data_IF_947855085351
#
_entry.id   IF_947855085351
#
_cell.length_a   1.000
_cell.length_b   1.000
_cell.length_c   1.000
_cell.angle_alpha   90.00
_cell.angle_beta   90.00
_cell.angle_gamma   90.00
#
_symmetry.space_group_name_H-M   'P 1'
#
loop_
_entity.id
_entity.type
_entity.pdbx_description
1 polymer ?
#
# COMPACT_ATOMS: atom_id res chain seq x y z
N UNK A 1 2.53 -46.93 -49.04
CA UNK A 1 3.64 -46.39 -49.41
C UNK A 1 4.22 -45.82 -47.84
N UNK A 2 5.46 -46.48 -47.37
CA UNK A 2 6.99 -46.77 -47.62
C UNK A 2 7.27 -45.15 -47.84
N UNK A 3 8.15 -44.55 -47.08
CA UNK A 3 9.51 -44.93 -46.09
C UNK A 3 10.06 -44.51 -45.05
N UNK A 4 10.53 -44.84 -44.18
CA UNK A 4 11.38 -44.67 -43.38
C UNK A 4 11.68 -43.37 -42.90
N UNK A 5 12.30 -42.88 -41.69
CA UNK A 5 13.13 -43.42 -40.38
C UNK A 5 14.31 -42.98 -40.78
N UNK A 6 14.91 -41.96 -39.37
CA UNK A 6 16.01 -42.18 -39.12
C UNK A 6 16.40 -42.11 -37.22
N UNK A 7 16.92 -42.92 -36.30
CA UNK A 7 16.91 -42.82 -34.97
C UNK A 7 18.40 -42.46 -35.10
N UNK A 8 19.04 -41.78 -33.72
CA UNK A 8 20.36 -41.55 -33.35
C UNK A 8 20.41 -41.33 -31.48
N UNK A 9 19.94 -42.77 -31.26
CA UNK A 9 20.74 -42.29 -29.09
C UNK A 9 22.55 -42.42 -29.29
N UNK A 10 22.96 -41.66 -28.75
CA UNK A 10 24.42 -41.57 -28.20
C UNK A 10 24.32 -42.30 -26.75
N UNK A 11 24.79 -43.09 -26.25
CA UNK A 11 25.13 -43.33 -25.06
C UNK A 11 26.77 -43.09 -24.90
N UNK A 12 26.72 -42.85 -23.85
CA UNK A 12 28.35 -42.28 -23.19
C UNK A 12 28.59 -42.93 -22.23
N UNK A 13 28.94 -44.13 -21.91
CA UNK A 13 29.56 -45.10 -20.59
C UNK A 13 31.18 -45.05 -20.76
N UNK A 14 31.40 -44.34 -19.68
CA UNK A 14 32.62 -44.51 -19.03
C UNK A 14 32.60 -44.81 -17.22
N UNK A 15 33.02 -46.39 -17.04
CA UNK A 15 33.53 -46.77 -16.50
C UNK A 15 35.04 -46.26 -16.02
N UNK A 16 35.31 -45.73 -14.72
CA UNK A 16 36.46 -46.06 -13.96
C UNK A 16 35.95 -46.06 -12.54
N UNK A 17 36.25 -47.33 -11.68
CA UNK A 17 36.63 -47.47 -10.30
C UNK A 17 37.69 -47.99 -9.79
N UNK A 18 37.97 -47.31 -8.98
CA UNK A 18 39.50 -47.37 -7.85
C UNK A 18 38.98 -47.54 -6.78
N UNK A 19 38.52 -48.90 -6.21
CA UNK A 19 38.38 -49.19 -4.26
C UNK A 19 40.16 -48.95 -3.90
N UNK A 20 40.38 -48.63 -3.12
CA UNK A 20 41.81 -48.78 -1.99
C UNK A 20 41.63 -48.96 -0.73
N UNK A 21 41.42 -49.69 -0.26
CA UNK A 21 41.27 -49.85 1.22
C UNK A 21 42.10 -50.40 2.07
N UNK A 22 42.70 -49.71 3.52
CA UNK A 22 43.52 -50.46 4.18
C UNK A 22 44.90 -51.27 3.74
N UNK A 23 45.90 -51.90 4.69
CA UNK A 23 45.84 -52.22 6.35
C UNK A 23 47.12 -51.77 6.47
N UNK A 24 47.10 -51.97 8.13
CA UNK A 24 48.96 -52.74 8.77
C UNK A 24 49.78 -51.54 8.78
N UNK A 25 50.58 -51.56 9.59
CA UNK A 25 51.26 -52.64 10.91
C UNK A 25 52.41 -51.66 11.65
N UNK A 26 52.35 -51.56 12.86
CA UNK A 26 51.86 -52.53 13.78
C UNK A 26 52.20 -52.00 15.48
N UNK A 27 52.18 -53.12 16.33
CA UNK A 27 52.50 -53.15 18.09
C UNK A 27 53.98 -52.42 18.57
N UNK A 28 54.44 -52.47 19.16
CA UNK A 28 54.26 -53.03 20.76
C UNK A 28 54.47 -52.02 22.03
N UNK A 29 54.12 -53.11 22.83
CA UNK A 29 54.03 -52.73 24.38
C UNK A 29 55.44 -52.02 25.44
N UNK A 30 56.18 -51.94 26.35
CA UNK A 30 55.53 -52.78 27.58
C UNK A 30 56.04 -51.81 29.47
N UNK A 31 55.29 -52.09 29.97
CA UNK A 31 56.06 -51.88 32.09
C UNK A 31 56.57 -50.29 32.05
N UNK A 32 56.67 -49.83 33.39
CA UNK A 32 56.46 -50.45 35.10
C UNK A 32 56.62 -48.97 35.50
N UNK A 33 56.31 -49.05 36.75
CA UNK A 33 55.17 -49.35 37.55
C UNK A 33 55.63 -48.60 39.05
N UNK A 34 54.31 -47.76 39.59
CA UNK A 34 54.20 -47.33 41.08
C UNK A 34 55.19 -45.81 41.21
N UNK A 35 54.51 -45.39 42.03
CA UNK A 35 53.64 -45.08 43.46
C UNK A 35 53.33 -43.95 43.92
N UNK A 36 52.14 -43.46 44.86
CA UNK A 36 51.69 -42.61 45.78
C UNK A 36 51.07 -41.49 44.90
N UNK A 37 50.00 -40.74 45.22
CA UNK A 37 48.97 -40.28 45.84
C UNK A 37 49.21 -38.76 45.94
N UNK A 38 47.96 -38.02 45.15
CA UNK A 38 47.34 -36.79 45.68
C UNK A 38 48.10 -35.67 45.13
N UNK A 39 47.87 -34.80 43.81
CA UNK A 39 46.49 -33.59 44.75
C UNK A 39 45.66 -33.38 43.51
N UNK A 40 44.28 -33.73 43.80
CA UNK A 40 43.25 -33.23 42.75
C UNK A 40 42.86 -31.80 42.69
N UNK A 41 42.56 -31.47 41.56
CA UNK A 41 41.38 -30.75 40.93
C UNK A 41 41.90 -29.71 40.39
N UNK A 42 41.97 -29.98 39.42
CA UNK A 42 42.40 -28.47 38.44
C UNK A 42 42.14 -28.72 36.80
N UNK A 43 41.47 -29.77 36.54
CA UNK A 43 40.68 -30.18 34.69
C UNK A 43 39.61 -30.40 34.83
N UNK A 44 38.48 -30.06 35.42
CA UNK A 44 36.46 -31.06 35.03
C UNK A 44 35.62 -29.83 34.36
N UNK A 45 36.08 -28.73 34.46
CA UNK A 45 34.74 -27.76 34.60
C UNK A 45 34.99 -26.49 32.80
N UNK A 46 35.51 -27.21 31.90
CA UNK A 46 35.96 -26.62 29.93
C UNK A 46 35.14 -27.02 29.58
N UNK A 47 34.91 -28.57 29.70
CA UNK A 47 33.83 -29.17 28.18
C UNK A 47 32.51 -29.29 28.33
N UNK A 48 31.84 -29.13 29.43
CA UNK A 48 30.30 -28.76 29.28
C UNK A 48 29.83 -27.48 29.01
N UNK A 49 30.86 -26.30 28.65
CA UNK A 49 30.19 -25.25 28.54
C UNK A 49 30.25 -24.53 27.37
N UNK A 50 30.56 -25.36 26.17
CA UNK A 50 30.82 -25.14 24.81
C UNK A 50 29.34 -25.87 23.90
N UNK A 51 29.17 -27.12 24.59
CA UNK A 51 27.97 -27.66 24.04
C UNK A 51 26.65 -26.88 24.33
N UNK A 52 26.08 -26.53 25.66
CA UNK A 52 25.14 -26.11 26.15
C UNK A 52 24.97 -24.70 25.50
N UNK A 53 26.22 -24.14 25.64
CA UNK A 53 26.37 -22.24 25.31
C UNK A 53 25.58 -22.49 23.33
N UNK A 54 26.21 -23.56 22.67
CA UNK A 54 26.33 -23.48 20.93
C UNK A 54 24.77 -24.20 21.35
N UNK A 55 24.00 -24.50 21.96
CA UNK A 55 22.58 -25.28 21.88
C UNK A 55 21.86 -24.31 22.27
N UNK A 56 21.78 -23.22 23.16
CA UNK A 56 21.11 -22.35 23.76
C UNK A 56 21.57 -21.14 23.16
N UNK A 57 21.92 -20.96 22.55
CA UNK A 57 22.60 -19.78 21.45
C UNK A 57 22.00 -20.15 19.70
N UNK A 58 21.70 -21.36 19.42
CA UNK A 58 21.00 -22.18 18.54
C UNK A 58 19.13 -21.92 18.63
N UNK A 59 18.73 -22.38 19.74
CA UNK A 59 17.92 -21.76 20.18
C UNK A 59 17.11 -20.72 20.26
N UNK A 60 18.38 -19.90 20.64
CA UNK A 60 17.79 -17.99 20.52
C UNK A 60 17.69 -17.63 19.26
N UNK A 61 18.40 -18.16 18.60
CA UNK A 61 18.78 -17.59 16.94
C UNK A 61 17.83 -18.37 15.72
N UNK A 62 17.27 -19.18 16.38
CA UNK A 62 15.68 -20.26 15.76
C UNK A 62 14.47 -19.44 16.33
N UNK A 63 14.69 -18.94 17.70
CA UNK A 63 13.42 -18.10 18.43
C UNK A 63 13.52 -16.71 17.79
N UNK A 64 14.86 -16.21 17.38
CA UNK A 64 14.73 -14.98 17.24
C UNK A 64 14.28 -14.53 15.63
N UNK A 65 14.64 -15.64 14.59
CA UNK A 65 14.08 -15.62 13.23
C UNK A 65 12.89 -16.75 13.14
N UNK A 66 12.43 -17.44 14.12
CA UNK A 66 10.86 -17.68 14.18
C UNK A 66 9.56 -16.35 14.79
N UNK A 67 10.38 -15.83 15.20
CA UNK A 67 9.69 -14.52 15.39
C UNK A 67 9.19 -13.44 14.61
N UNK A 68 10.03 -13.49 13.71
CA UNK A 68 9.83 -12.64 11.97
C UNK A 68 9.31 -13.66 10.83
N UNK A 69 9.29 -14.88 11.52
CA UNK A 69 8.58 -16.20 10.38
C UNK A 69 7.27 -16.06 9.94
N UNK A 70 6.41 -15.02 11.31
CA UNK A 70 5.42 -15.31 11.60
C UNK A 70 4.74 -14.24 11.58
N UNK A 71 4.87 -13.13 10.30
CA UNK A 71 4.41 -11.49 10.67
C UNK A 71 4.70 -11.57 9.10
N UNK A 72 3.35 -10.71 8.95
CA UNK A 72 3.02 -9.63 7.29
C UNK A 72 3.64 -8.49 7.86
N UNK A 73 4.57 -7.66 6.70
CA UNK A 73 5.35 -6.52 7.23
C UNK A 73 4.89 -5.75 6.34
N UNK A 74 4.15 -4.51 6.35
CA UNK A 74 4.07 -3.49 5.54
C UNK A 74 4.90 -2.13 5.52
N UNK A 75 5.27 -2.07 5.09
CA UNK A 75 6.86 -0.54 4.83
C UNK A 75 5.96 0.42 3.79
N UNK A 76 5.38 1.52 4.46
CA UNK A 76 5.39 2.59 3.72
C UNK A 76 5.94 3.33 3.64
N UNK A 77 7.05 3.33 2.59
CA UNK A 77 8.39 4.03 2.34
C UNK A 77 8.29 5.44 2.37
N UNK A 78 8.65 6.03 3.08
CA UNK A 78 8.38 7.80 2.71
C UNK A 78 9.95 8.34 1.72
N UNK A 79 8.62 8.14 0.74
CA UNK A 79 9.49 8.80 -0.85
C UNK A 79 9.19 10.46 -1.35
N UNK A 80 8.33 11.06 0.09
CA UNK A 80 8.09 12.47 -0.28
C UNK A 80 6.79 12.42 -0.58
N UNK A 81 6.21 12.99 -1.47
CA UNK A 81 5.03 13.16 -2.36
C UNK A 81 5.44 11.82 -3.19
N UNK A 82 4.34 11.13 -3.51
CA UNK A 82 4.02 9.89 -3.99
C UNK A 82 4.27 8.20 -2.75
N UNK A 83 3.70 7.61 -3.48
CA UNK A 83 3.41 5.88 -2.80
C UNK A 83 4.70 5.19 -3.12
N UNK A 84 5.34 4.53 -2.28
CA UNK A 84 5.91 3.26 -2.53
C UNK A 84 5.62 2.31 -0.91
N UNK A 85 5.00 1.17 -1.05
CA UNK A 85 4.63 0.25 -0.18
C UNK A 85 5.14 -0.97 -0.41
N UNK A 86 6.49 -1.46 0.45
CA UNK A 86 6.88 -2.46 0.36
C UNK A 86 6.24 -3.54 1.44
N UNK A 87 6.24 -4.84 0.90
CA UNK A 87 5.20 -6.11 2.00
C UNK A 87 6.16 -6.98 1.80
N UNK A 88 6.28 -7.73 3.13
CA UNK A 88 7.19 -8.89 3.08
C UNK A 88 6.12 -9.66 3.88
N UNK A 89 5.71 -10.63 3.35
CA UNK A 89 5.10 -11.79 3.98
C UNK A 89 5.71 -12.73 4.98
N UNK A 90 5.01 -13.73 6.20
CA UNK A 90 5.74 -14.24 6.80
C UNK A 90 6.35 -15.65 6.03
N UNK A 91 5.91 -16.21 4.63
CA UNK A 91 6.24 -16.87 3.72
C UNK A 91 7.78 -16.49 2.97
N UNK A 92 7.88 -15.07 3.61
CA UNK A 92 9.27 -14.47 2.88
C UNK A 92 9.08 -13.87 1.41
N UNK A 93 8.04 -14.33 0.93
CA UNK A 93 7.58 -13.52 -0.46
C UNK A 93 6.93 -12.17 -0.14
N UNK A 94 7.38 -11.81 -1.27
CA UNK A 94 7.63 -9.80 -1.37
C UNK A 94 6.44 -9.27 -2.55
N UNK A 95 6.26 -8.34 -2.21
CA UNK A 95 5.61 -7.29 -2.92
C UNK A 95 5.99 -5.74 -3.01
N UNK A 96 6.35 -5.44 -4.11
CA UNK A 96 6.01 -3.58 -3.98
C UNK A 96 5.23 -2.89 -4.99
N UNK A 97 4.44 -2.16 -4.09
CA UNK A 97 3.35 -1.39 -4.89
C UNK A 97 3.64 -0.11 -5.02
N UNK A 98 4.03 0.22 -6.31
CA UNK A 98 4.49 2.07 -6.39
C UNK A 98 6.62 2.33 -5.84
N UNK A 99 6.88 3.52 -6.39
CA UNK A 99 7.97 3.31 -6.10
C UNK A 99 8.70 4.79 -6.11
N UNK A 100 7.51 5.62 -6.14
CA UNK A 100 8.33 7.25 -5.57
C UNK A 100 7.99 7.91 -7.30
N UNK A 101 8.68 9.00 -6.80
CA UNK A 101 9.31 9.97 -7.88
C UNK A 101 10.50 9.62 -8.26
N UNK A 102 10.97 9.28 -9.87
CA UNK A 102 12.70 9.39 -10.40
C UNK A 102 13.65 9.04 -9.35
N UNK A 103 13.64 10.54 -8.27
CA UNK A 103 14.49 10.48 -7.83
C UNK A 103 14.84 9.91 -6.34
N UNK A 104 13.65 9.08 -6.14
CA UNK A 104 13.62 8.07 -4.89
C UNK A 104 13.63 6.96 -5.06
N UNK A 105 13.99 6.98 -6.44
CA UNK A 105 14.24 4.96 -7.17
C UNK A 105 15.39 4.10 -5.96
N UNK A 106 16.31 4.84 -6.10
CA UNK A 106 17.51 5.02 -4.79
C UNK A 106 16.86 4.72 -4.11
N UNK A 107 16.78 5.26 -3.06
CA UNK A 107 15.69 5.66 -1.51
C UNK A 107 15.07 3.63 -1.43
N UNK A 108 14.27 3.96 -2.08
CA UNK A 108 13.16 2.72 -2.14
C UNK A 108 14.27 1.27 -2.54
N UNK A 109 15.16 1.03 -3.65
CA UNK A 109 16.26 0.24 -3.86
C UNK A 109 16.66 -0.37 -2.45
N UNK A 110 17.56 1.04 -1.84
CA UNK A 110 18.43 0.76 -0.66
C UNK A 110 17.49 0.31 0.22
N UNK A 111 16.09 0.86 0.41
CA UNK A 111 15.19 0.24 1.53
C UNK A 111 15.18 -1.16 1.94
N UNK A 112 15.09 -1.69 0.53
CA UNK A 112 14.58 -3.06 0.18
C UNK A 112 15.76 -4.15 0.19
N UNK A 113 16.79 -3.49 0.17
CA UNK A 113 17.97 -4.15 0.20
C UNK A 113 18.67 -4.20 1.40
N UNK A 114 18.45 -3.14 2.46
CA UNK A 114 18.60 -3.03 3.89
C UNK A 114 17.07 -4.47 4.44
N UNK A 115 16.35 -4.70 3.82
CA UNK A 115 15.99 -5.98 4.55
C UNK A 115 16.05 -7.34 3.80
N UNK A 116 17.60 -7.58 3.12
CA UNK A 116 18.10 -8.60 2.74
C UNK A 116 17.29 -9.13 1.47
N UNK A 117 16.69 -8.40 1.30
CA UNK A 117 15.22 -8.83 -0.13
C UNK A 117 16.58 -8.50 -1.48
N UNK A 118 16.87 -9.80 -2.52
CA UNK A 118 17.16 -9.77 -3.91
C UNK A 118 16.11 -9.95 -4.35
N UNK A 119 14.97 -9.97 -4.43
CA UNK A 119 13.68 -10.39 -5.51
C UNK A 119 12.53 -9.62 -5.09
N UNK A 120 11.59 -9.14 -6.13
CA UNK A 120 10.18 -8.53 -5.88
C UNK A 120 9.79 -9.77 -6.08
N UNK A 121 8.68 -10.42 -5.52
CA UNK A 121 7.90 -11.27 -6.62
C UNK A 121 6.87 -11.16 -7.41
N UNK A 122 5.98 -9.98 -6.63
CA UNK A 122 4.79 -9.14 -7.54
C UNK A 122 5.46 -7.52 -7.04
N UNK A 123 5.81 -6.76 -8.16
CA UNK A 123 5.71 -5.23 -8.91
C UNK A 123 4.72 -5.06 -9.38
N UNK A 124 3.66 -3.81 -8.55
CA UNK A 124 2.47 -3.20 -9.05
C UNK A 124 3.21 -1.42 -9.11
N UNK A 125 2.88 -1.17 -10.44
CA UNK A 125 2.66 0.36 -11.00
C UNK A 125 1.45 0.30 -11.03
N UNK A 126 0.38 1.10 -9.83
CA UNK A 126 -0.96 1.50 -9.44
C UNK A 126 -1.33 2.37 -10.68
N UNK A 127 -1.07 3.31 -11.06
CA UNK A 127 -1.40 4.46 -12.40
C UNK A 127 -0.25 4.89 -12.92
N UNK A 128 -0.40 5.68 -14.04
CA UNK A 128 0.63 5.89 -14.98
C UNK A 128 1.82 7.34 -14.53
N UNK A 129 1.29 8.53 -13.36
CA UNK A 129 1.51 9.10 -12.81
C UNK A 129 3.14 9.29 -12.07
N UNK A 130 4.07 9.88 -12.19
CA UNK A 130 5.42 10.06 -12.34
C UNK A 130 5.68 9.69 -10.24
N UNK A 131 4.99 10.23 -9.52
CA UNK A 131 5.33 10.10 -7.71
C UNK A 131 4.75 8.43 -7.53
N UNK A 132 4.08 7.76 -8.20
CA UNK A 132 3.76 5.93 -8.12
C UNK A 132 4.99 5.21 -8.91
N UNK A 133 4.80 5.31 -10.64
CA UNK A 133 5.65 4.77 -11.39
C UNK A 133 7.53 5.27 -11.43
N UNK A 134 7.88 6.27 -10.79
CA UNK A 134 8.89 7.45 -11.28
C UNK A 134 10.20 6.32 -11.27
N UNK A 135 10.35 5.59 -9.71
CA UNK A 135 10.95 4.81 -9.39
C UNK A 135 11.13 3.43 -9.92
N UNK A 136 10.03 3.02 -10.02
CA UNK A 136 10.15 1.70 -11.05
C UNK A 136 11.30 0.89 -12.09
N UNK A 137 11.98 2.05 -12.64
CA UNK A 137 12.94 1.58 -13.24
C UNK A 137 14.58 1.15 -13.03
N UNK A 138 14.25 2.06 -11.41
CA UNK A 138 15.41 1.80 -10.82
C UNK A 138 15.16 0.37 -9.69
N UNK A 139 14.53 -0.10 -9.44
CA UNK A 139 13.68 -1.09 -8.60
C UNK A 139 13.97 -2.44 -9.84
N UNK A 140 12.89 -2.28 -11.47
CA UNK A 140 13.55 -3.36 -12.21
C UNK A 140 14.80 -3.78 -12.57
N UNK A 141 15.84 -2.71 -12.75
CA UNK A 141 17.14 -2.58 -12.69
C UNK A 141 17.89 -3.34 -11.56
N UNK A 142 17.59 -3.10 -10.50
CA UNK A 142 18.31 -3.77 -9.11
C UNK A 142 17.62 -4.78 -8.85
N UNK A 143 17.20 -5.39 -8.98
CA UNK A 143 16.09 -7.06 -8.38
C UNK A 143 15.37 -8.01 -9.37
N UNK A 144 15.48 -9.34 -8.79
CA UNK A 144 14.94 -9.98 -9.43
C UNK A 144 13.50 -9.96 -9.29
N UNK A 145 12.37 -9.61 -10.57
CA UNK A 145 11.43 -9.38 -10.63
C UNK A 145 10.66 -10.29 -10.81
N UNK A 146 9.61 -10.90 -9.91
CA UNK A 146 8.74 -12.46 -10.56
C UNK A 146 7.36 -12.21 -11.41
N UNK A 147 6.56 -11.19 -11.07
CA UNK A 147 5.42 -10.62 -12.13
C UNK A 147 5.36 -8.92 -11.59
N UNK A 148 5.01 -8.40 -12.52
CA UNK A 148 5.05 -6.93 -13.00
C UNK A 148 3.34 -6.85 -13.45
N UNK A 149 2.91 -5.82 -12.70
CA UNK A 149 1.24 -5.58 -13.13
C UNK A 149 1.34 -4.04 -13.28
N UNK A 150 1.11 -3.38 -14.34
CA UNK A 150 0.07 -2.23 -14.30
C UNK A 150 -1.18 -1.88 -14.98
N UNK A 151 -2.05 -0.70 -15.13
CA UNK A 151 -3.45 -0.94 -15.70
C UNK A 151 -3.49 -0.66 -16.68
N UNK A 152 -4.33 -1.34 -17.88
CA UNK A 152 -4.18 -1.25 -19.25
C UNK A 152 -4.69 0.39 -20.01
N UNK A 153 -3.37 1.51 -19.51
CA UNK A 153 -3.70 3.06 -19.84
C UNK A 153 -2.08 2.85 -20.71
N UNK A 154 -1.80 4.03 -21.63
CA UNK A 154 -1.10 4.64 -21.67
C UNK A 154 -0.88 6.10 -22.22
N UNK A 155 0.42 6.69 -21.56
CA UNK A 155 0.46 7.92 -21.90
C UNK A 155 1.78 7.99 -22.75
N UNK A 156 2.01 9.53 -23.42
CA UNK A 156 3.38 9.69 -23.36
C UNK A 156 4.06 10.38 -22.39
N UNK A 157 4.01 10.48 -21.06
CA UNK A 157 5.02 10.86 -20.12
C UNK A 157 6.37 10.19 -20.37
N UNK A 158 7.43 11.02 -19.76
CA UNK A 158 9.30 10.22 -20.25
C UNK A 158 9.24 9.27 -18.77
N UNK A 159 8.49 8.97 -17.54
CA UNK A 159 8.32 8.56 -16.79
C UNK A 159 7.84 7.33 -17.44
N UNK A 160 6.42 7.46 -17.95
CA UNK A 160 5.93 5.62 -18.40
C UNK A 160 6.87 5.05 -19.69
N UNK A 161 7.35 5.95 -20.41
CA UNK A 161 7.96 5.18 -21.57
C UNK A 161 9.47 5.30 -20.48
N UNK A 162 9.98 5.80 -19.50
CA UNK A 162 11.02 4.91 -19.00
C UNK A 162 10.87 3.33 -18.33
N UNK A 163 10.16 3.44 -17.99
CA UNK A 163 8.76 2.36 -16.89
C UNK A 163 9.12 0.76 -18.01
N UNK A 164 8.19 1.44 -19.54
CA UNK A 164 8.30 0.16 -20.56
C UNK A 164 9.68 0.10 -20.91
N UNK A 165 10.62 0.97 -21.19
CA UNK A 165 11.93 0.67 -21.46
C UNK A 165 12.95 -0.12 -20.46
N UNK A 166 12.55 -0.14 -19.12
CA UNK A 166 13.26 -0.87 -18.30
C UNK A 166 12.55 -2.53 -18.07
N UNK A 167 11.09 -2.43 -18.21
CA UNK A 167 10.84 -3.62 -18.66
C UNK A 167 10.90 -4.35 -19.65
N UNK A 168 11.28 -3.40 -20.64
CA UNK A 168 11.56 -4.22 -22.29
C UNK A 168 12.55 -4.82 -21.81
N UNK A 169 13.93 -3.98 -21.60
CA UNK A 169 15.63 -4.05 -21.35
C UNK A 169 15.58 -5.20 -20.19
N UNK A 170 14.84 -5.39 -19.70
CA UNK A 170 14.81 -7.01 -18.68
C UNK A 170 14.26 -8.20 -18.96
N UNK A 171 13.56 -8.21 -20.02
CA UNK A 171 12.61 -8.92 -20.66
C UNK A 171 11.07 -9.15 -20.43
N UNK A 172 11.30 -8.28 -19.19
CA UNK A 172 9.70 -8.39 -18.47
C UNK A 172 8.16 -7.95 -18.78
N UNK A 173 7.60 -8.92 -18.78
CA UNK A 173 6.51 -8.72 -19.75
C UNK A 173 5.29 -8.23 -18.49
N UNK A 174 4.68 -7.59 -18.80
CA UNK A 174 3.67 -6.15 -17.51
C UNK A 174 2.18 -7.07 -18.00
N UNK A 175 2.00 -7.55 -16.61
CA UNK A 175 0.35 -7.95 -16.90
C UNK A 175 -0.65 -6.56 -16.38
N UNK A 176 -2.36 -6.93 -16.71
CA UNK A 176 -2.80 -5.95 -16.48
C UNK A 176 -3.15 -5.94 -15.74
N UNK A 177 -3.01 -4.74 -14.59
CA UNK A 177 -3.92 -4.92 -13.18
C UNK A 177 -4.94 -4.30 -13.38
N UNK A 178 -6.37 -4.80 -13.18
CA UNK A 178 -7.41 -4.94 -13.16
C UNK A 178 -7.90 -5.75 -11.59
N UNK A 179 -9.56 -5.21 -11.63
CA UNK A 179 -10.23 -6.01 -10.36
C UNK A 179 -10.09 -7.41 -10.81
N UNK A 180 -10.29 -8.69 -9.73
CA UNK A 180 -10.40 -9.80 -9.91
C UNK A 180 -9.25 -10.65 -10.33
N UNK A 181 -7.78 -9.92 -10.53
CA UNK A 181 -6.54 -10.58 -10.34
C UNK A 181 -6.25 -10.73 -8.64
N UNK A 182 -6.15 -11.82 -8.45
CA UNK A 182 -5.68 -13.00 -7.15
C UNK A 182 -4.01 -12.78 -7.20
N UNK A 183 -3.07 -12.43 -6.58
CA UNK A 183 -1.84 -12.13 -5.99
C UNK A 183 -1.21 -13.50 -5.22
N UNK A 184 -0.05 -13.77 -6.04
CA UNK A 184 0.59 -15.15 -4.97
C UNK A 184 1.37 -14.81 -3.87
N UNK A 185 0.82 -14.30 -2.80
CA UNK A 185 1.81 -14.14 -1.82
C UNK A 185 1.57 -15.19 -0.62
N UNK A 186 1.44 -16.56 -1.20
CA UNK A 186 1.90 -17.59 -0.25
C UNK A 186 0.20 -17.75 0.32
N UNK A 187 -0.04 -18.96 0.59
CA UNK A 187 -1.13 -19.85 1.45
C UNK A 187 -2.19 -19.11 2.26
N UNK A 188 -1.11 -18.55 3.33
CA UNK A 188 -1.53 -17.24 4.25
C UNK A 188 -1.83 -16.57 4.21
N UNK A 189 -2.14 -15.74 2.68
CA UNK A 189 -2.08 -14.19 2.39
C UNK A 189 -2.82 -14.47 1.58
N UNK A 190 -4.09 -13.53 1.69
CA UNK A 190 -5.57 -13.77 0.17
C UNK A 190 -5.26 -12.02 0.02
N UNK A 191 -4.45 -12.03 -1.13
CA UNK A 191 -4.16 -10.71 -1.97
C UNK A 191 -5.07 -10.18 -3.24
N UNK A 192 -5.59 -9.72 -3.09
CA UNK A 192 -6.29 -9.10 -4.60
C UNK A 192 -6.90 -7.97 -4.58
N UNK A 193 -6.97 -7.48 -6.62
CA UNK A 193 -6.81 -6.62 -6.47
C UNK A 193 -8.56 -6.43 -6.79
N UNK A 194 -9.16 -4.82 -6.56
CA UNK A 194 -10.33 -4.53 -6.37
C UNK A 194 -10.36 -3.74 -7.36
N UNK A 195 -9.74 -2.69 -8.34
CA UNK A 195 -9.62 -1.92 -9.18
C UNK A 195 -8.41 -2.00 -10.16
N UNK A 196 -8.62 -1.38 -11.12
CA UNK A 196 -9.91 -0.58 -12.20
C UNK A 196 -10.68 -1.72 -12.21
N UNK A 197 -12.15 -1.11 -12.12
CA UNK A 197 -13.08 -1.71 -12.89
C UNK A 197 -13.75 -1.88 -14.09
N UNK A 198 -13.20 -0.79 -14.62
CA UNK A 198 -13.65 -0.08 -16.03
C UNK A 198 -12.50 -0.12 -16.84
N UNK A 199 -12.62 -0.23 -18.77
CA UNK A 199 -11.14 -0.06 -19.12
C UNK A 199 -10.96 1.43 -19.53
N UNK A 200 -12.16 2.52 -18.95
CA UNK A 200 -11.82 3.95 -19.57
C UNK A 200 -12.00 4.31 -18.16
N UNK A 201 -11.46 5.62 -18.05
CA UNK A 201 -11.61 6.76 -17.32
C UNK A 201 -11.22 8.07 -17.87
N UNK A 202 -11.94 9.11 -17.66
CA UNK A 202 -11.28 10.60 -18.01
C UNK A 202 -10.05 10.83 -16.81
N UNK A 203 -10.43 10.48 -15.32
CA UNK A 203 -8.78 10.58 -15.39
C UNK A 203 -7.73 9.77 -14.58
N UNK A 204 -6.86 9.94 -14.48
CA UNK A 204 -5.85 9.00 -14.59
C UNK A 204 -5.63 8.14 -13.17
N UNK A 205 -6.06 8.73 -12.40
CA UNK A 205 -6.19 8.17 -11.19
C UNK A 205 -7.05 7.13 -10.93
N UNK A 206 -8.37 7.31 -11.19
CA UNK A 206 -9.07 5.97 -11.39
C UNK A 206 -8.67 4.86 -12.08
N UNK A 207 -7.81 4.82 -12.56
CA UNK A 207 -6.79 3.77 -13.72
C UNK A 207 -6.05 2.77 -11.83
N UNK A 208 -5.99 3.34 -10.80
CA UNK A 208 -5.57 2.96 -9.86
C UNK A 208 -5.46 1.40 -9.54
N UNK A 209 -4.61 0.96 -9.86
CA UNK A 209 -4.57 -0.64 -9.19
C UNK A 209 -4.78 -1.02 -7.45
N UNK A 210 -6.15 -0.89 -7.11
CA UNK A 210 -6.76 -1.23 -5.61
C UNK A 210 -6.53 -2.44 -5.30
N UNK A 211 -5.71 -2.69 -4.16
CA UNK A 211 -5.61 -4.18 -3.51
C UNK A 211 -5.73 -4.22 -2.52
N UNK A 212 -6.43 -5.12 -1.78
CA UNK A 212 -6.73 -5.88 -0.38
C UNK A 212 -5.84 -6.82 -0.30
N UNK A 213 -4.89 -6.26 1.19
CA UNK A 213 -4.70 -7.92 1.45
C UNK A 213 -5.35 -8.39 2.69
N UNK A 214 -5.61 -9.51 2.75
CA UNK A 214 -5.97 -10.19 4.10
C UNK A 214 -4.65 -10.93 4.98
N UNK A 215 -4.45 -10.97 6.17
CA UNK A 215 -3.62 -11.99 6.64
C UNK A 215 -4.56 -12.20 7.86
N UNK A 216 -4.50 -13.76 8.26
CA UNK A 216 -5.29 -13.57 9.55
C UNK A 216 -6.94 -13.32 9.77
N UNK A 217 -6.91 -12.31 10.88
CA UNK A 217 -7.81 -11.76 10.97
C UNK A 217 -7.79 -10.45 10.61
N UNK A 218 -6.45 -9.90 9.95
CA UNK A 218 -6.37 -8.25 9.79
C UNK A 218 -6.22 -8.19 8.12
N UNK A 219 -6.66 -7.06 7.50
CA UNK A 219 -6.62 -6.42 6.29
C UNK A 219 -6.16 -5.00 6.25
N UNK A 220 -5.35 -5.23 4.99
CA UNK A 220 -4.78 -3.63 4.57
C UNK A 220 -5.55 -3.32 3.35
N UNK A 221 -5.73 -2.34 3.04
CA UNK A 221 -6.18 -1.94 1.20
C UNK A 221 -5.62 -0.63 1.09
N UNK A 222 -4.87 -0.94 -0.22
CA UNK A 222 -4.17 0.04 -0.73
C UNK A 222 -4.84 0.52 -2.05
N UNK A 223 -4.97 1.77 -2.05
CA UNK A 223 -5.80 2.65 -2.99
C UNK A 223 -5.10 3.14 -4.55
N UNK A 224 -3.99 3.09 -3.98
CA UNK A 224 -3.37 4.10 -4.83
C UNK A 224 -3.72 5.80 -4.76
N UNK A 225 -3.81 5.88 -5.73
CA UNK A 225 -4.91 7.38 -5.87
C UNK A 225 -6.34 7.08 -6.82
N UNK A 226 -6.85 5.84 -6.69
CA UNK A 226 -8.39 5.68 -6.76
C UNK A 226 -9.40 7.36 -6.22
N UNK A 227 -10.15 7.37 -7.22
CA UNK A 227 -10.56 8.53 -6.65
C UNK A 227 -12.28 8.30 -6.40
N UNK A 228 -13.21 9.50 -6.51
CA UNK A 228 -14.56 8.91 -6.16
C UNK A 228 -15.81 8.17 -7.02
N UNK A 229 -15.00 7.52 -8.64
CA UNK A 229 -15.38 6.85 -9.28
C UNK A 229 -15.08 5.55 -9.02
N UNK A 230 -13.76 5.45 -8.71
CA UNK A 230 -13.19 4.01 -8.88
C UNK A 230 -13.24 3.62 -7.54
N UNK A 231 -13.89 4.56 -6.12
CA UNK A 231 -14.94 4.08 -5.16
C UNK A 231 -15.79 3.99 -5.05
N UNK A 232 -16.49 4.79 -6.24
CA UNK A 232 -18.18 4.31 -6.38
C UNK A 232 -18.25 2.87 -7.27
N UNK A 233 -17.74 2.49 -8.07
CA UNK A 233 -17.63 1.45 -8.41
C UNK A 233 -17.33 0.29 -7.91
N UNK A 234 -16.10 0.21 -6.77
CA UNK A 234 -16.05 -1.00 -6.16
C UNK A 234 -17.29 -1.14 -4.93
N UNK A 235 -17.54 0.47 -4.37
CA UNK A 235 -18.78 0.07 -3.75
C UNK A 235 -20.20 -0.94 -4.56
N UNK A 236 -20.58 -0.26 -5.88
CA UNK A 236 -21.64 -0.95 -6.19
C UNK A 236 -21.22 -2.07 -6.98
N UNK A 237 -20.43 -3.02 -7.38
CA UNK A 237 -19.58 -4.35 -7.17
C UNK A 237 -20.21 -4.88 -5.53
N UNK A 238 -20.48 -4.64 -4.93
CA UNK A 238 -20.59 -5.36 -3.58
C UNK A 238 -19.39 -6.41 -3.21
N UNK A 239 -18.09 -5.55 -3.19
CA UNK A 239 -16.99 -6.40 -2.77
C UNK A 239 -16.55 -5.34 -1.40
N UNK A 240 -16.33 -6.57 -0.60
CA UNK A 240 -16.12 -6.46 0.92
C UNK A 240 -14.61 -5.83 0.97
N UNK A 241 -15.01 -4.52 1.03
CA UNK A 241 -13.96 -3.12 1.42
C UNK A 241 -13.47 -3.05 2.89
N UNK A 242 -13.65 -3.93 3.59
CA UNK A 242 -13.67 -4.08 5.13
C UNK A 242 -11.73 -4.44 5.14
N UNK A 243 -11.73 -3.45 5.76
CA UNK A 243 -9.61 -3.62 6.06
C UNK A 243 -9.54 -2.62 7.30
N UNK A 244 -8.82 -3.06 8.12
CA UNK A 244 -8.41 -2.30 9.51
C UNK A 244 -6.94 -1.10 9.07
N UNK A 245 -6.48 -1.26 8.38
CA UNK A 245 -5.45 -0.25 7.76
C UNK A 245 -5.86 0.10 6.16
N UNK A 246 -6.22 1.47 6.05
CA UNK A 246 -6.35 2.17 4.84
C UNK A 246 -5.06 3.06 4.32
N UNK A 247 -4.08 2.49 3.20
CA UNK A 247 -3.76 4.10 2.66
C UNK A 247 -4.40 4.53 1.97
N UNK A 248 -4.67 6.01 2.71
CA UNK A 248 -5.64 7.30 1.98
C UNK A 248 -4.91 7.20 0.58
N UNK A 249 -6.32 7.36 -0.14
CA UNK A 249 -6.59 7.46 -1.50
C UNK A 249 -5.73 8.91 -1.91
N UNK A 250 -5.03 8.81 -2.84
CA UNK A 250 -4.23 10.67 -3.61
C UNK A 250 -3.92 11.27 -2.55
N UNK A 251 -2.74 10.81 -1.81
CA UNK A 251 -2.12 11.26 -0.99
C UNK A 251 -2.57 12.16 0.48
N UNK A 252 -4.28 11.63 0.61
CA UNK A 252 -5.21 12.34 1.51
C UNK A 252 -5.89 13.43 0.15
N UNK A 253 -6.09 13.53 -0.35
CA UNK A 253 -7.05 14.42 -1.76
C UNK A 253 -8.39 14.43 -1.08
N UNK A 254 -9.09 15.46 -1.50
CA UNK A 254 -10.23 15.49 -1.06
C UNK A 254 -11.15 15.20 -1.91
N UNK A 255 -11.01 14.84 -3.31
CA UNK A 255 -11.71 13.93 -4.41
C UNK A 255 -11.69 12.69 -4.15
N UNK A 256 -11.14 12.02 -3.25
CA UNK A 256 -10.43 10.56 -2.93
C UNK A 256 -11.15 10.59 -1.48
N UNK A 257 -11.41 9.51 -0.73
CA UNK A 257 -11.90 9.12 0.47
C UNK A 257 -13.20 9.69 0.33
N UNK A 258 -14.12 9.15 -0.25
CA UNK A 258 -15.34 9.21 0.44
C UNK A 258 -16.23 8.89 1.17
N UNK A 259 -17.26 9.72 1.84
CA UNK A 259 -17.80 9.22 3.32
C UNK A 259 -18.15 7.56 3.02
N UNK A 260 -18.70 7.41 1.82
CA UNK A 260 -19.43 6.38 1.42
C UNK A 260 -17.84 5.08 1.60
N UNK A 261 -17.23 4.86 0.93
CA UNK A 261 -15.68 4.49 0.84
C UNK A 261 -15.15 4.05 2.24
N UNK A 262 -14.69 5.35 3.18
CA UNK A 262 -14.41 5.29 4.29
C UNK A 262 -15.27 4.45 5.49
N UNK A 263 -16.77 4.40 4.98
CA UNK A 263 -17.60 3.29 5.91
C UNK A 263 -17.61 2.19 5.12
N UNK A 264 -17.61 1.34 4.46
CA UNK A 264 -17.19 0.96 4.06
C UNK A 264 -16.03 -0.29 4.37
N UNK A 265 -14.84 0.49 3.97
CA UNK A 265 -13.48 -0.15 4.70
C UNK A 265 -13.57 0.15 5.96
N UNK A 266 -14.08 0.66 6.61
CA UNK A 266 -14.49 1.00 8.42
C UNK A 266 -13.07 1.14 9.00
N UNK A 267 -11.47 1.77 8.53
CA UNK A 267 -10.63 1.44 9.05
C UNK A 267 -10.39 2.19 10.39
N UNK A 268 -9.54 0.93 10.79
CA UNK A 268 -9.05 1.53 12.49
C UNK A 268 -7.59 2.55 12.43
N UNK A 269 -6.75 2.25 11.25
CA UNK A 269 -5.70 2.67 11.22
C UNK A 269 -5.65 3.27 9.23
N UNK A 270 -4.69 4.55 9.58
CA UNK A 270 -5.34 4.83 7.95
C UNK A 270 -3.75 5.87 7.98
N UNK A 271 -3.34 5.60 6.73
CA UNK A 271 -1.95 5.70 6.42
C UNK A 271 -1.66 6.82 5.43
N UNK A 272 -1.03 7.83 5.44
CA UNK A 272 -1.11 8.75 4.27
C UNK A 272 0.31 8.97 3.77
N UNK A 273 0.96 8.12 2.88
CA UNK A 273 2.35 8.50 2.19
C UNK A 273 1.35 10.04 1.65
N UNK A 274 2.49 10.93 1.79
CA UNK A 274 2.18 12.67 1.48
C UNK A 274 3.97 13.07 1.59
N UNK A 275 4.12 13.96 1.09
CA UNK A 275 5.46 15.10 0.84
C UNK A 275 4.95 16.13 2.22
N UNK A 276 6.31 16.66 2.69
CA UNK A 276 6.16 17.58 3.41
C UNK A 276 6.53 18.83 2.81
N UNK A 277 5.54 19.90 3.11
CA UNK A 277 4.92 20.91 2.39
C UNK A 277 5.06 20.98 0.90
N UNK A 278 4.20 19.96 0.55
CA UNK A 278 3.79 19.68 -0.86
C UNK A 278 3.00 21.22 -1.46
N UNK A 279 2.83 21.14 -3.16
CA UNK A 279 2.06 22.47 -3.27
C UNK A 279 0.83 22.07 -3.79
N UNK A 280 0.53 20.45 -3.58
CA UNK A 280 -1.04 20.19 -4.08
C UNK A 280 -1.67 20.36 -2.58
N UNK A 281 -0.94 20.98 -1.50
CA UNK A 281 -2.05 21.03 -0.34
C UNK A 281 -2.40 19.63 1.03
N UNK A 282 -1.57 18.36 0.10
CA UNK A 282 -1.93 17.18 0.52
C UNK A 282 -1.57 17.13 2.20
N UNK A 283 -1.93 16.44 3.01
CA UNK A 283 -3.89 16.44 2.94
C UNK A 283 -4.63 17.00 3.60
N UNK A 284 -5.34 17.45 2.50
CA UNK A 284 -6.89 18.31 2.47
C UNK A 284 -7.55 18.24 3.87
N UNK A 285 -7.88 19.30 4.09
CA UNK A 285 -8.50 19.72 5.37
C UNK A 285 -9.45 18.12 5.83
N UNK A 286 -10.46 18.40 4.76
CA UNK A 286 -11.90 17.80 4.67
C UNK A 286 -11.56 16.15 4.90
N UNK A 287 -10.59 15.50 4.27
CA UNK A 287 -10.41 14.49 4.45
C UNK A 287 -9.64 13.94 5.87
N UNK A 288 -8.58 14.60 6.47
CA UNK A 288 -8.08 15.08 7.90
C UNK A 288 -9.40 14.70 8.65
N UNK A 289 -10.54 15.84 8.54
CA UNK A 289 -11.73 16.08 9.44
C UNK A 289 -12.86 14.35 9.32
N UNK A 290 -12.70 14.12 8.20
CA UNK A 290 -13.42 12.93 7.90
C UNK A 290 -12.71 11.62 8.36
N UNK A 291 -11.53 11.59 8.53
CA UNK A 291 -11.07 10.13 9.30
C UNK A 291 -11.22 10.58 11.14
N UNK A 292 -10.47 12.30 11.47
CA UNK A 292 -10.92 12.59 12.50
C UNK A 292 -12.19 12.10 13.35
N UNK A 293 -13.40 12.13 12.66
CA UNK A 293 -14.51 12.36 12.99
C UNK A 293 -14.99 10.51 13.07
N UNK A 294 -14.44 9.77 12.17
CA UNK A 294 -14.83 8.32 12.08
C UNK A 294 -13.49 7.68 13.11
N UNK A 295 -12.51 8.68 14.13
CA UNK A 295 -12.14 7.91 14.95
C UNK A 295 -10.79 7.24 14.32
N UNK A 296 -10.76 7.56 13.20
CA UNK A 296 -9.56 6.76 12.55
C UNK A 296 -8.23 7.11 12.71
N UNK A 297 -7.35 6.09 13.63
CA UNK A 297 -5.79 6.50 14.00
C UNK A 297 -5.23 7.17 12.38
N UNK A 298 -3.98 8.25 12.54
CA UNK A 298 -3.54 8.64 11.47
C UNK A 298 -2.13 8.22 11.34
N UNK A 299 -1.40 7.90 10.72
CA UNK A 299 -0.29 8.04 9.98
C UNK A 299 0.33 8.84 9.04
N UNK A 300 1.73 9.44 8.73
CA UNK A 300 1.78 10.32 7.82
C UNK A 300 3.14 10.14 7.59
N UNK A 301 3.95 10.27 6.59
CA UNK A 301 5.19 9.97 6.37
C UNK A 301 5.58 11.13 6.14
N UNK A 302 5.24 12.69 5.99
CA UNK A 302 5.83 13.85 6.41
C UNK A 302 5.66 14.21 7.44
N UNK A 303 5.27 13.56 8.52
CA UNK A 303 6.07 13.55 10.11
C UNK A 303 6.45 12.48 10.81
N UNK A 304 6.30 11.24 10.13
CA UNK A 304 6.69 10.20 11.20
C UNK A 304 8.28 9.82 10.00
N UNK A 305 8.57 9.67 9.18
CA UNK A 305 9.33 9.11 7.73
C UNK A 305 8.40 7.71 7.41
N UNK A 306 9.30 6.76 7.15
CA UNK A 306 8.99 5.56 6.80
C UNK A 306 8.24 4.87 8.12
N UNK A 307 6.79 4.65 7.65
CA UNK A 307 5.66 3.65 8.28
C UNK A 307 5.63 2.61 8.33
N UNK A 308 5.99 1.69 9.59
CA UNK A 308 6.24 0.30 9.25
C UNK A 308 5.22 -0.65 9.87
N UNK A 309 3.66 -1.25 9.77
CA UNK A 309 2.52 -2.07 10.29
C UNK A 309 3.41 -3.44 10.02
N UNK A 310 3.32 -3.94 10.89
CA UNK A 310 3.32 -5.39 11.38
C UNK A 310 1.97 -5.67 11.87
N UNK A 311 1.70 -7.06 11.16
CA UNK A 311 0.87 -7.69 11.50
C UNK A 311 1.12 -9.16 11.80
N UNK A 312 0.66 -9.82 12.78
CA UNK A 312 0.51 -11.26 13.24
C UNK A 312 -0.88 -12.19 13.26
N UNK A 313 -1.08 -11.68 12.21
CA UNK A 313 -2.64 -12.29 11.85
C UNK A 313 -3.84 -11.78 12.39
N UNK A 314 -3.48 -11.32 14.06
CA UNK A 314 -4.74 -11.32 15.09
C UNK A 314 -4.62 -9.49 15.59
N UNK A 315 -3.40 -8.82 15.24
CA UNK A 315 -3.38 -7.77 15.69
C UNK A 315 -2.54 -6.92 14.74
N UNK A 316 -1.97 -5.78 14.73
CA UNK A 316 -1.14 -4.72 14.02
C UNK A 316 -0.35 -3.78 14.89
N UNK A 317 0.62 -3.74 14.34
CA UNK A 317 1.19 -2.72 15.53
C UNK A 317 2.36 -1.63 14.69
N UNK A 318 2.85 -0.76 14.92
CA UNK A 318 3.27 -0.02 13.95
C UNK A 318 4.52 0.55 15.02
N UNK A 319 5.52 0.95 14.18
CA UNK A 319 6.95 1.51 14.76
C UNK A 319 7.05 2.94 14.90
N UNK A 320 5.98 3.60 14.77
CA UNK A 320 5.93 5.09 15.15
C UNK A 320 4.85 5.37 15.89
N UNK A 321 4.59 6.25 16.15
CA UNK A 321 3.86 7.33 17.23
C UNK A 321 2.70 7.71 15.95
N UNK A 322 1.40 7.74 16.31
CA UNK A 322 0.72 8.38 15.23
C UNK A 322 1.06 9.65 14.91
N UNK A 323 0.50 10.17 13.69
CA UNK A 323 0.63 11.82 13.45
C UNK A 323 -0.86 12.67 13.99
N UNK A 324 -0.91 13.85 13.06
CA UNK A 324 -1.93 14.79 13.81
C UNK A 324 -3.08 14.99 12.95
N UNK A 325 -4.05 15.68 12.81
CA UNK A 325 -5.03 15.77 12.18
C UNK A 325 -4.68 17.05 11.37
N UNK A 326 -3.51 17.47 11.49
CA UNK A 326 -3.68 19.38 10.90
C UNK A 326 -3.48 18.86 9.00
N UNK A 327 -4.66 19.87 8.43
CA UNK A 327 -4.20 19.48 6.62
C UNK A 327 -2.80 19.91 6.20
N UNK A 328 -2.62 19.81 5.01
CA UNK A 328 -1.55 20.18 4.80
C UNK A 328 -1.73 21.34 4.03
N UNK A 329 -0.64 22.56 4.33
CA UNK A 329 -0.14 23.71 3.67
C UNK A 329 0.43 23.87 2.57
N UNK A 330 -0.38 24.31 1.18
CA UNK A 330 0.93 24.27 -0.10
C UNK A 330 1.88 25.55 -0.03
N UNK A 331 2.87 25.07 -0.47
CA UNK A 331 4.16 25.54 -0.34
C UNK A 331 3.77 27.32 -1.07
N UNK A 332 3.04 28.09 -0.29
CA UNK A 332 2.80 29.59 -0.22
C UNK A 332 3.70 30.48 0.77
N UNK A 333 4.46 32.04 0.16
CA UNK A 333 4.69 32.41 1.67
C UNK A 333 3.60 32.70 2.83
N UNK A 334 4.08 32.58 4.01
CA UNK A 334 3.64 33.05 5.18
C UNK A 334 2.94 34.61 5.05
N UNK A 335 1.49 34.21 4.97
CA UNK A 335 1.01 35.40 5.78
C UNK A 335 0.01 35.01 6.99
N UNK A 336 0.69 35.54 8.12
CA UNK A 336 -0.27 35.08 9.60
C UNK A 336 -1.14 36.31 9.62
N UNK A 337 -2.43 35.44 10.11
CA UNK A 337 -3.38 36.31 10.87
C UNK A 337 -4.22 35.47 12.05
N UNK A 338 -4.59 36.04 13.12
CA UNK A 338 -5.06 35.46 14.44
C UNK A 338 -6.58 35.74 14.34
N UNK A 339 -7.54 34.62 14.84
CA UNK A 339 -8.06 34.71 15.94
C UNK A 339 -8.97 33.63 16.33
N UNK A 340 -9.48 32.66 16.97
CA UNK A 340 -10.75 32.57 18.10
C UNK A 340 -12.29 32.16 17.54
N UNK A 341 -11.98 31.37 17.75
CA UNK A 341 -13.58 30.88 18.47
C UNK A 341 -14.79 30.60 17.41
N UNK A 342 -15.87 29.64 18.21
CA UNK A 342 -16.30 29.38 19.10
C UNK A 342 -17.15 27.81 18.86
N UNK A 343 -17.52 26.60 19.58
CA UNK A 343 -18.26 25.66 19.31
C UNK A 343 -19.49 25.54 19.71
N UNK A 344 -20.21 24.38 18.95
CA UNK A 344 -21.61 24.52 19.04
C UNK A 344 -21.79 23.06 18.91
N UNK A 345 -22.48 22.31 19.32
CA UNK A 345 -23.74 20.65 19.14
C UNK A 345 -24.94 21.17 18.62
N UNK A 346 -24.73 19.80 17.80
CA UNK A 346 -26.57 19.62 16.99
C UNK A 346 -26.31 17.79 17.28
N UNK A 347 -27.18 17.00 17.85
CA UNK A 347 -27.68 15.93 17.15
C UNK A 347 -29.21 16.09 16.61
N UNK A 348 -29.03 15.27 15.47
CA UNK A 348 -29.91 14.93 14.71
C UNK A 348 -29.96 13.30 13.82
N UNK A 349 -29.95 12.30 14.53
CA UNK A 349 -30.13 10.64 13.96
C UNK A 349 -31.62 10.92 12.66
N UNK A 350 -31.17 11.17 11.23
CA UNK A 350 -32.19 10.85 10.67
C UNK A 350 -31.83 10.41 8.91
N UNK A 351 -32.95 9.13 8.67
CA UNK A 351 -32.54 8.31 7.36
C UNK A 351 -32.76 9.54 6.11
N UNK A 352 -31.92 9.52 5.18
CA UNK A 352 -31.85 10.06 3.85
C UNK A 352 -31.70 9.37 2.85
N UNK A 353 -32.49 9.41 1.67
CA UNK A 353 -32.41 8.87 0.66
C UNK A 353 -31.14 8.65 -0.21
N UNK A 354 -31.14 7.76 -1.04
CA UNK A 354 -30.21 6.74 -1.78
C UNK A 354 -30.15 8.17 -2.93
N UNK A 355 -28.48 8.89 -3.24
CA UNK A 355 -28.20 9.94 -4.22
C UNK A 355 -27.80 10.69 -3.12
N UNK A 356 -27.03 10.90 -2.13
CA UNK A 356 -26.60 12.42 -1.26
C UNK A 356 -24.59 12.13 -1.34
N UNK A 357 -24.44 13.07 -1.96
CA UNK A 357 -23.48 12.93 -2.73
C UNK A 357 -22.57 14.77 -2.09
N UNK A 358 -22.76 15.81 -1.21
CA UNK A 358 -22.20 16.58 -0.65
C UNK A 358 -21.98 15.98 0.88
N UNK A 359 -21.58 17.06 1.83
CA UNK A 359 -21.29 16.63 3.26
C UNK A 359 -22.16 16.79 4.42
N UNK A 360 -22.73 16.02 4.84
CA UNK A 360 -23.68 16.28 6.37
C UNK A 360 -24.08 17.18 7.04
N UNK A 361 -24.94 18.03 6.08
CA UNK A 361 -25.30 19.46 6.39
C UNK A 361 -23.93 20.78 6.56
N UNK A 362 -23.67 20.52 5.29
CA UNK A 362 -22.57 21.58 4.80
C UNK A 362 -23.63 23.22 4.34
N UNK A 363 -22.57 23.87 5.48
CA UNK A 363 -23.15 25.43 4.71
C UNK A 363 -22.50 25.80 3.64
N UNK A 364 -23.01 26.30 2.48
CA UNK A 364 -22.34 27.17 1.67
C UNK A 364 -22.44 28.49 1.76
N UNK A 365 -21.79 29.12 2.22
CA UNK A 365 -21.94 30.57 1.79
C UNK A 365 -21.07 31.70 1.46
N UNK A 366 -20.89 32.83 1.28
CA UNK A 366 -20.05 34.03 0.98
C UNK A 366 -19.87 34.24 2.41
N UNK A 367 -18.47 35.58 2.24
CA UNK A 367 -18.44 36.28 3.17
C UNK A 367 -19.16 37.36 3.66
N UNK A 368 -20.77 37.23 3.41
CA UNK A 368 -22.03 37.85 3.77
C UNK A 368 -22.93 37.18 4.41
N UNK A 369 -22.52 35.64 4.41
CA UNK A 369 -23.67 34.73 4.28
C UNK A 369 -24.76 34.50 3.29
N UNK A 370 -24.91 34.85 2.41
CA UNK A 370 -26.06 34.31 1.26
C UNK A 370 -25.27 33.20 0.64
N UNK A 371 -26.65 32.36 0.48
CA UNK A 371 -25.87 31.22 -0.13
C UNK A 371 -25.58 30.97 -1.35
N UNK A 372 -24.82 30.08 -1.38
CA UNK A 372 -23.84 29.59 -2.83
C UNK A 372 -24.35 28.48 -3.33
N UNK A 373 -25.20 27.85 -3.08
CA UNK A 373 -25.88 26.53 -3.70
C UNK A 373 -26.48 27.32 -5.12
N UNK A 374 -26.71 26.84 -6.48
CA UNK A 374 -27.17 27.13 -7.53
C UNK A 374 -28.35 26.63 -7.91
N UNK A 375 -29.47 26.94 -7.51
CA UNK A 375 -31.03 26.08 -8.51
C UNK A 375 -30.85 26.72 -9.41
N UNK A 376 -31.47 25.78 -10.84
CA UNK A 376 -31.93 26.04 -12.08
C UNK A 376 -32.78 25.40 -12.40
N UNK A 377 -33.81 25.57 -13.15
CA UNK A 377 -34.97 24.93 -14.32
C UNK A 377 -34.44 24.52 -15.71
N UNK A 378 -34.12 23.12 -15.53
CA UNK A 378 -33.78 22.78 -16.92
C UNK A 378 -34.58 22.78 -18.16
N UNK A 379 -34.39 22.31 -19.41
CA UNK A 379 -35.28 22.62 -20.53
C UNK A 379 -36.30 21.39 -20.54
N UNK A 380 -35.96 20.47 -19.76
CA UNK A 380 -37.19 19.57 -19.19
C UNK A 380 -38.24 19.97 -18.36
N UNK A 381 -38.18 21.07 -17.45
CA UNK A 381 -38.79 21.53 -16.23
C UNK A 381 -38.31 20.65 -15.13
N UNK A 382 -37.62 20.38 -15.06
CA UNK A 382 -36.35 19.50 -13.54
C UNK A 382 -35.43 20.69 -13.34
N UNK A 383 -36.21 20.82 -12.00
CA UNK A 383 -35.11 22.16 -10.81
C UNK A 383 -33.54 21.08 -10.10
N UNK A 384 -32.98 21.41 -10.62
CA UNK A 384 -31.24 21.23 -10.42
C UNK A 384 -30.53 21.75 -9.46
N UNK A 385 -30.37 21.31 -8.55
CA UNK A 385 -29.42 22.64 -7.83
C UNK A 385 -27.82 22.03 -7.84
N UNK A 386 -26.78 22.96 -7.74
CA UNK A 386 -25.43 22.87 -8.05
C UNK A 386 -24.23 23.67 -7.09
N UNK A 387 -23.76 22.40 -6.16
CA UNK A 387 -22.90 22.92 -5.05
C UNK A 387 -21.31 23.63 -6.07
N UNK A 388 -20.77 24.77 -5.52
CA UNK A 388 -19.31 25.14 -5.35
C UNK A 388 -18.57 23.78 -5.66
N UNK A 389 -17.72 23.98 -7.02
CA UNK A 389 -16.91 22.98 -7.34
C UNK A 389 -17.65 21.37 -7.87
N UNK A 390 -18.89 21.41 -8.55
CA UNK A 390 -19.41 20.88 -9.71
C UNK A 390 -19.16 21.48 -10.83
N UNK A 391 -18.85 20.12 -11.92
CA UNK A 391 -18.45 20.65 -13.18
C UNK A 391 -19.10 21.53 -13.93
N UNK A 392 -20.44 21.95 -13.44
CA UNK A 392 -21.54 22.77 -14.40
C UNK A 392 -21.78 23.97 -13.55
N UNK A 393 -21.28 24.04 -11.91
CA UNK A 393 -21.04 25.26 -11.24
C UNK A 393 -21.27 26.48 -11.83
N UNK A 394 -20.18 26.63 -12.37
CA UNK A 394 -19.38 28.08 -13.14
C UNK A 394 -20.29 28.06 -14.50
N UNK A 395 -20.80 27.34 -14.97
CA UNK A 395 -21.90 27.21 -16.23
C UNK A 395 -23.28 27.65 -15.77
N UNK A 396 -23.83 27.23 -14.80
CA UNK A 396 -24.99 27.46 -13.98
C UNK A 396 -25.45 28.96 -13.87
N UNK A 397 -26.36 29.86 -14.45
CA UNK A 397 -27.33 30.83 -14.37
C UNK A 397 -28.21 30.13 -13.24
N UNK A 398 -27.94 31.28 -12.11
CA UNK A 398 -28.80 30.48 -10.80
C UNK A 398 -30.06 30.84 -11.16
N UNK A 399 -30.72 30.81 -10.88
CA UNK A 399 -32.65 31.34 -10.55
C UNK A 399 -32.92 30.81 -9.10
N UNK A 400 -32.56 29.95 -8.26
CA UNK A 400 -32.92 30.15 -6.83
C UNK A 400 -31.17 29.93 -6.48
N UNK A 401 -30.92 30.50 -5.05
CA UNK A 401 -29.60 30.25 -4.05
C UNK A 401 -30.07 29.28 -2.66
N UNK A 402 -28.99 28.37 -2.64
CA UNK A 402 -29.54 27.72 -0.94
C UNK A 402 -28.18 28.06 -0.06
N UNK A 403 -28.21 27.96 0.77
CA UNK A 403 -27.12 27.44 1.90
C UNK A 403 -26.98 25.79 2.13
N UNK A 404 -28.00 25.25 1.77
CA UNK A 404 -27.28 23.63 2.36
C UNK A 404 -28.15 23.02 1.08
N UNK A 405 -27.82 21.81 0.93
CA UNK A 405 -28.53 20.66 -0.08
C UNK A 405 -29.99 20.31 0.56
N UNK A 406 -30.04 20.51 1.72
CA UNK A 406 -31.58 19.93 2.65
C UNK A 406 -32.22 21.27 2.17
N UNK A 407 -32.35 22.91 2.44
CA UNK A 407 -33.02 23.66 1.85
C UNK A 407 -33.17 23.52 0.14
N UNK A 408 -32.17 22.75 -0.76
CA UNK A 408 -32.44 22.91 -1.63
C UNK A 408 -33.21 21.77 -2.59
N UNK A 409 -33.03 20.84 -1.75
CA UNK A 409 -33.98 19.79 -1.61
C UNK A 409 -35.65 19.60 -1.40
N UNK A 410 -35.69 20.45 -0.17
CA UNK A 410 -36.97 20.93 0.72
C UNK A 410 -37.77 21.97 -0.32
N UNK A 411 -36.70 22.78 -1.21
CA UNK A 411 -37.55 23.78 -2.50
C UNK A 411 -37.63 22.78 -3.49
N UNK A 412 -37.85 21.23 -3.97
CA UNK A 412 -37.74 20.05 -4.82
C UNK A 412 -36.60 20.56 -5.84
N UNK A 413 -35.47 20.48 -5.57
CA UNK A 413 -34.21 20.73 -6.62
C UNK A 413 -33.94 19.76 -5.98
N UNK A 414 -33.45 18.77 -6.93
CA UNK A 414 -32.38 17.25 -7.11
C UNK A 414 -30.95 17.76 -7.18
N UNK A 415 -30.09 16.91 -6.72
CA UNK A 415 -28.70 16.91 -7.72
C UNK A 415 -28.68 16.60 -9.27
N UNK A 416 -27.98 16.76 -9.95
CA UNK A 416 -27.69 16.55 -11.26
C UNK A 416 -27.65 14.73 -11.69
N UNK A 417 -28.41 14.68 -12.48
CA UNK A 417 -28.19 13.57 -12.77
C UNK A 417 -26.66 12.99 -13.57
N UNK A 418 -25.77 11.90 -13.11
CA UNK A 418 -24.44 11.70 -14.04
C UNK A 418 -24.74 10.60 -14.43
#
# INVERSE_FOLDING_TARGET
MLKKLLLLSLIFIFLFAFAGCSSTTNTEQQSKSAQTQQVSNVQTQQTNTQEVNQATQQQSNENTNRSVSNKLIVSFIDVGQGDSIFIQTPSGKTMLIDAGVPEMGSKVVDYIKSRGVNKIDILIGTHPHADHIGGIPAVIENFEIGKFYMPKVTTTTKTFENVLRAAKAKGLSISVAKAGVTLDLGEEIKAKMLAPNSTHYDDLNNYSAVIKVTYGNTAFMFTGDAEKESEQEMLSKGYDLKADVLKVGHHGSSSASTWAFLKAVNPKYAVISVGKNNDYGHPHKETMEKLKSLGVIVYRTDQCGTVVATSDGKTISFNVKPGDYTAGSSGNKSTSSISSAKTFVSDSNQNLPYGYYGEPGKVYVDSNGRGLIKGNINSKGEKIYHIPGDPWYDRTKAEAWFKTEAEAQAAGFRPPKR
#
